data_IF_333292436555
#
_entry.id   IF_333292436555
#
_cell.length_a   1.000
_cell.length_b   1.000
_cell.length_c   1.000
_cell.angle_alpha   90.00
_cell.angle_beta   90.00
_cell.angle_gamma   90.00
#
_symmetry.space_group_name_H-M   'P 1'
#
loop_
_entity.id
_entity.type
_entity.pdbx_description
1 polymer ?
#
# COMPACT_ATOMS: atom_id res chain seq x y z
N UNK A 1 29.08 1.13 4.16
CA UNK A 1 29.21 0.77 5.75
C UNK A 1 28.75 1.48 6.28
N UNK A 2 28.99 3.15 6.20
CA UNK A 2 28.44 3.84 7.55
C UNK A 2 27.27 3.62 7.93
N UNK A 3 26.25 4.29 6.25
CA UNK A 3 25.00 4.38 6.53
C UNK A 3 24.66 3.47 7.80
N UNK A 4 24.79 1.96 7.69
CA UNK A 4 24.41 0.71 8.28
C UNK A 4 24.66 0.59 9.23
N UNK A 5 26.06 1.09 10.07
CA UNK A 5 25.97 1.42 11.50
C UNK A 5 24.98 2.49 11.82
N UNK A 6 25.46 3.87 11.15
CA UNK A 6 24.02 4.59 11.24
C UNK A 6 22.90 4.47 11.61
N UNK A 7 22.30 4.06 10.81
CA UNK A 7 20.63 3.31 10.89
C UNK A 7 20.68 2.40 11.85
N UNK A 8 20.95 1.51 12.43
CA UNK A 8 21.11 0.14 12.97
C UNK A 8 21.42 0.80 14.56
N UNK A 9 22.36 2.03 14.94
CA UNK A 9 22.66 1.97 16.45
C UNK A 9 22.29 3.67 16.77
N UNK A 10 21.51 4.49 15.83
CA UNK A 10 21.21 5.77 15.92
C UNK A 10 19.67 5.62 15.79
N UNK A 11 19.17 5.18 14.54
CA UNK A 11 17.62 5.42 14.01
C UNK A 11 16.78 4.72 14.34
N UNK A 12 17.14 3.43 14.72
CA UNK A 12 16.50 2.01 14.93
C UNK A 12 16.03 2.48 16.27
N UNK A 13 17.13 2.63 17.55
CA UNK A 13 16.79 2.89 18.74
C UNK A 13 15.85 4.61 18.64
N UNK A 14 16.38 5.35 18.20
CA UNK A 14 15.10 6.39 18.67
C UNK A 14 14.16 5.73 18.00
N UNK A 15 13.26 5.62 16.56
CA UNK A 15 12.13 5.11 15.95
C UNK A 15 11.86 4.20 17.12
N UNK A 16 12.72 3.55 17.72
CA UNK A 16 11.69 2.09 18.74
C UNK A 16 11.10 3.39 19.83
N UNK A 17 12.16 4.13 20.70
CA UNK A 17 11.74 4.48 21.28
C UNK A 17 10.38 5.19 21.06
N UNK A 18 10.54 6.54 20.33
CA UNK A 18 9.19 7.26 19.64
C UNK A 18 8.05 6.41 19.31
N UNK A 19 8.34 5.12 18.63
CA UNK A 19 7.10 4.36 18.41
C UNK A 19 6.03 3.89 19.98
N UNK A 20 6.90 3.35 20.52
CA UNK A 20 6.53 3.29 22.38
C UNK A 20 5.82 4.72 22.61
N UNK A 21 6.31 5.65 22.84
CA UNK A 21 6.20 6.90 23.27
C UNK A 21 4.48 7.52 22.64
N UNK A 22 4.59 7.23 21.19
CA UNK A 22 3.28 7.38 20.58
C UNK A 22 2.38 6.50 20.65
N UNK A 23 2.47 5.24 21.09
CA UNK A 23 1.38 4.32 21.53
C UNK A 23 0.68 4.81 22.72
N UNK A 24 1.34 5.81 23.38
CA UNK A 24 0.94 6.35 24.91
C UNK A 24 -0.44 7.09 24.38
N UNK A 25 -0.69 7.96 23.37
CA UNK A 25 -0.79 9.00 22.92
C UNK A 25 -1.77 8.34 21.46
N UNK A 26 -1.66 7.73 20.85
CA UNK A 26 -2.34 7.16 19.31
C UNK A 26 -2.84 5.93 19.83
N UNK A 27 -4.02 5.69 19.56
CA UNK A 27 -4.66 4.53 19.52
C UNK A 27 -4.20 3.36 18.53
N UNK A 28 -3.81 3.84 17.26
CA UNK A 28 -3.50 3.17 16.26
C UNK A 28 -2.24 2.82 16.22
N UNK A 29 -0.99 3.81 16.86
CA UNK A 29 -0.06 3.07 17.32
C UNK A 29 0.29 2.37 18.76
N UNK A 30 -0.44 1.85 19.13
CA UNK A 30 -1.24 1.10 20.75
C UNK A 30 -1.04 -0.47 19.47
N UNK A 31 -2.41 -0.32 18.74
CA UNK A 31 -2.64 -1.66 17.95
C UNK A 31 -1.43 -1.63 17.17
N UNK A 32 -0.66 -0.82 16.60
CA UNK A 32 0.20 -1.57 15.87
C UNK A 32 1.47 -2.50 16.49
N UNK A 33 1.49 -1.61 17.58
CA UNK A 33 2.89 -2.47 18.65
C UNK A 33 2.09 -3.80 19.17
N UNK A 34 0.97 -4.15 19.59
CA UNK A 34 0.68 -5.16 20.35
C UNK A 34 -0.09 -5.96 19.26
N UNK A 35 -0.38 -5.49 17.70
CA UNK A 35 -0.49 -6.83 16.91
C UNK A 35 0.85 -7.37 16.19
N UNK A 36 2.14 -6.63 16.45
CA UNK A 36 3.55 -7.39 16.55
C UNK A 36 4.12 -7.70 17.82
N UNK A 37 3.38 -8.08 18.57
CA UNK A 37 4.11 -9.08 19.91
C UNK A 37 3.50 -10.30 19.44
N UNK A 38 4.87 -11.03 19.56
CA UNK A 38 5.17 -12.72 19.21
C UNK A 38 5.13 -12.70 17.36
N UNK A 39 5.59 -11.71 16.95
CA UNK A 39 4.92 -11.62 15.25
C UNK A 39 5.77 -12.83 14.78
N UNK A 40 7.06 -13.23 14.99
CA UNK A 40 7.69 -14.14 14.42
C UNK A 40 7.73 -15.70 14.74
N UNK A 41 7.03 -15.76 15.67
CA UNK A 41 6.45 -16.79 16.50
C UNK A 41 5.22 -17.43 15.70
N UNK A 42 4.25 -16.10 15.69
CA UNK A 42 3.27 -16.88 15.10
C UNK A 42 3.42 -16.88 13.60
N UNK A 43 4.35 -16.22 12.75
CA UNK A 43 4.98 -16.10 11.48
C UNK A 43 5.53 -17.68 11.21
N UNK A 44 6.43 -17.53 11.73
CA UNK A 44 6.86 -19.55 11.45
C UNK A 44 5.65 -20.71 11.36
N UNK A 45 4.70 -20.09 12.51
CA UNK A 45 3.69 -21.61 12.18
C UNK A 45 2.83 -21.14 10.60
N UNK A 46 2.63 -20.34 10.51
CA UNK A 46 2.20 -19.91 9.32
C UNK A 46 3.44 -19.99 8.40
N UNK A 47 4.16 -20.27 8.33
CA UNK A 47 5.03 -20.58 7.20
C UNK A 47 5.31 -22.51 6.91
N UNK A 48 5.71 -22.57 8.03
CA UNK A 48 5.18 -24.28 8.33
C UNK A 48 4.05 -24.70 7.70
N UNK A 49 3.10 -24.27 7.22
CA UNK A 49 2.02 -24.65 6.59
C UNK A 49 2.02 -24.54 5.53
N UNK A 50 2.75 -23.83 4.77
CA UNK A 50 3.14 -23.62 3.59
C UNK A 50 3.78 -25.03 2.61
N UNK A 51 4.38 -25.13 1.56
CA UNK A 51 4.68 -25.50 0.94
C UNK A 51 6.40 -25.44 0.89
N UNK A 52 7.70 -26.41 1.74
CA UNK A 52 8.46 -25.82 1.57
C UNK A 52 9.62 -25.90 0.35
N UNK A 53 8.92 -26.63 -0.48
CA UNK A 53 9.12 -26.39 -2.23
C UNK A 53 9.04 -25.18 -2.70
N UNK A 54 7.66 -24.51 -2.67
CA UNK A 54 6.93 -23.37 -3.01
C UNK A 54 7.69 -22.48 -3.28
N UNK A 55 7.62 -21.15 -4.33
CA UNK A 55 7.98 -20.03 -4.66
C UNK A 55 6.87 -19.16 -3.92
N UNK A 56 7.68 -18.18 -3.11
CA UNK A 56 7.36 -17.13 -2.31
C UNK A 56 7.38 -15.78 -2.93
N UNK A 57 6.45 -14.76 -3.32
CA UNK A 57 6.91 -13.86 -3.30
C UNK A 57 6.09 -12.71 -2.18
N UNK A 58 7.28 -11.98 -2.01
CA UNK A 58 6.80 -10.83 -0.38
C UNK A 58 6.52 -9.50 -0.99
N UNK A 59 5.22 -9.21 -0.79
CA UNK A 59 4.77 -7.68 -1.09
C UNK A 59 4.40 -7.13 0.07
N UNK A 60 5.27 -5.85 0.17
CA UNK A 60 4.94 -4.80 1.46
C UNK A 60 4.27 -3.64 1.23
N UNK A 61 3.36 -3.11 1.79
CA UNK A 61 2.70 -1.78 1.99
C UNK A 61 2.74 -1.41 3.08
N UNK A 62 2.86 -0.09 3.14
CA UNK A 62 2.62 0.88 4.51
C UNK A 62 1.18 0.87 4.87
N UNK A 63 0.23 0.81 4.36
CA UNK A 63 -1.17 1.27 4.43
C UNK A 63 -2.14 0.15 3.54
N UNK A 64 -3.14 0.58 3.66
CA UNK A 64 -4.46 0.08 3.21
C UNK A 64 -4.52 0.67 1.35
N UNK A 65 -4.15 1.79 1.31
CA UNK A 65 -4.29 2.65 0.26
C UNK A 65 -2.88 2.20 -0.87
N UNK A 66 -1.83 1.92 -0.09
CA UNK A 66 -0.56 1.84 -0.61
C UNK A 66 -1.02 -0.11 -1.37
N UNK A 67 -1.64 -0.89 -0.20
CA UNK A 67 -2.24 -2.34 -0.71
C UNK A 67 -3.38 -2.68 -1.98
N UNK A 68 -3.92 -1.16 -2.27
CA UNK A 68 -4.83 -1.22 -3.54
C UNK A 68 -3.99 -1.33 -4.45
N UNK A 69 -2.58 -0.41 -4.40
CA UNK A 69 -2.30 -0.89 -5.93
C UNK A 69 -1.45 -1.81 -6.19
N UNK A 70 -1.08 -2.88 -5.25
CA UNK A 70 -0.55 -4.11 -4.91
C UNK A 70 -1.32 -5.26 -5.70
N UNK A 71 -2.90 -5.00 -5.73
CA UNK A 71 -3.53 -6.29 -5.99
C UNK A 71 -3.59 -5.92 -7.27
N UNK A 72 -3.70 -5.07 -8.30
CA UNK A 72 -3.77 -5.78 -9.45
C UNK A 72 -2.44 -6.32 -9.78
N UNK A 73 -1.33 -6.63 -9.03
CA UNK A 73 -0.13 -6.79 -9.65
C UNK A 73 -0.07 -8.61 -9.00
N UNK A 74 -0.41 -8.76 -7.60
CA UNK A 74 -0.89 -9.75 -6.96
C UNK A 74 -2.13 -10.79 -7.55
N UNK A 75 -2.92 -10.04 -7.90
CA UNK A 75 -3.90 -10.47 -8.69
C UNK A 75 -3.49 -11.53 -10.17
N UNK A 76 -3.26 -10.60 -10.77
CA UNK A 76 -2.23 -10.71 -12.23
C UNK A 76 -1.32 -12.10 -11.96
N UNK A 77 -0.68 -11.83 -10.76
CA UNK A 77 0.48 -13.14 -11.09
C UNK A 77 -0.05 -13.87 -10.94
N UNK A 78 -1.07 -14.30 -9.59
CA UNK A 78 -1.92 -15.68 -9.03
C UNK A 78 -2.71 -16.06 -10.51
N UNK A 79 -3.08 -15.35 -11.16
CA UNK A 79 -3.80 -15.87 -12.51
C UNK A 79 -2.68 -16.52 -13.44
N UNK A 80 -1.36 -15.90 -13.38
CA UNK A 80 -1.00 -16.81 -14.38
C UNK A 80 0.59 -17.55 -14.42
N UNK A 81 0.19 -17.46 -12.55
CA UNK A 81 1.18 -18.63 -11.60
C UNK A 81 0.50 -19.12 -10.51
N UNK A 82 -0.74 -19.80 -10.57
CA UNK A 82 -1.73 -20.16 -9.23
C UNK A 82 -1.02 -20.83 -7.95
N UNK A 83 0.50 -21.75 -8.85
CA UNK A 83 1.36 -22.11 -7.60
C UNK A 83 2.00 -21.03 -6.68
N UNK A 84 2.35 -19.83 -6.72
CA UNK A 84 3.04 -18.68 -5.76
C UNK A 84 2.37 -18.62 -4.91
N UNK A 85 3.32 -18.50 -3.73
CA UNK A 85 2.68 -18.53 -2.34
C UNK A 85 3.04 -16.67 -1.78
N UNK A 86 2.24 -16.08 -2.11
CA UNK A 86 2.08 -14.79 -1.60
C UNK A 86 2.26 -14.02 -0.20
N UNK A 87 3.17 -13.61 0.16
CA UNK A 87 3.36 -13.29 1.66
C UNK A 87 2.96 -11.77 1.62
N UNK A 88 1.92 -11.37 2.12
CA UNK A 88 1.51 -9.59 2.45
C UNK A 88 2.01 -9.04 3.98
N UNK A 89 2.28 -8.16 3.67
CA UNK A 89 2.98 -7.02 5.30
C UNK A 89 2.98 -6.20 5.22
N UNK A 90 2.17 -5.55 6.34
CA UNK A 90 1.69 -4.24 6.44
C UNK A 90 2.71 -3.70 7.74
N UNK A 91 2.80 -2.04 7.34
CA UNK A 91 3.18 -1.30 8.70
C UNK A 91 1.96 -1.07 9.48
N UNK A 92 1.01 -0.65 8.78
CA UNK A 92 -0.06 0.09 9.67
C UNK A 92 -1.35 -0.80 9.75
N UNK A 93 -2.17 -0.47 11.36
CA UNK A 93 -2.90 -1.88 11.70
C UNK A 93 -3.89 -1.46 10.37
N UNK A 94 -4.67 -0.57 10.03
CA UNK A 94 -5.47 -0.69 9.13
C UNK A 94 -5.14 -1.32 7.96
N UNK A 95 -4.19 -1.01 7.63
CA UNK A 95 -3.51 -2.03 6.55
C UNK A 95 -3.64 -3.19 6.71
N UNK A 96 -3.05 -4.02 7.54
CA UNK A 96 -3.24 -5.64 8.08
C UNK A 96 -4.81 -5.88 8.32
N UNK A 97 -5.72 -5.07 9.17
CA UNK A 97 -7.23 -5.28 9.67
C UNK A 97 -8.14 -5.63 8.35
N UNK A 98 -7.88 -4.76 7.68
CA UNK A 98 -8.74 -4.71 6.10
C UNK A 98 -8.67 -5.77 5.19
N UNK A 99 -6.92 -6.40 5.26
CA UNK A 99 -6.85 -7.17 4.70
C UNK A 99 -7.14 -8.72 4.53
N UNK A 100 -7.49 -9.04 6.37
CA UNK A 100 -6.90 -10.45 6.24
C UNK A 100 -8.19 -11.39 5.77
N UNK A 101 -9.04 -10.74 4.99
CA UNK A 101 -9.90 -11.54 3.83
C UNK A 101 -9.41 -11.32 2.71
N UNK A 102 -8.44 -11.22 1.90
CA UNK A 102 -7.57 -11.51 0.37
C UNK A 102 -7.11 -12.60 0.18
N UNK A 103 -8.12 -13.18 -0.64
CA UNK A 103 -7.92 -14.22 -1.29
C UNK A 103 -6.44 -14.93 -1.78
N UNK A 104 -6.03 -14.04 -2.76
CA UNK A 104 -4.74 -14.03 -3.06
C UNK A 104 -3.48 -14.19 -2.42
N UNK A 105 -3.54 -14.10 -0.81
CA UNK A 105 -2.50 -13.79 -0.32
C UNK A 105 -2.43 -15.10 0.80
N UNK A 106 -1.30 -16.33 0.69
CA UNK A 106 -1.11 -16.74 1.28
C UNK A 106 -0.84 -16.58 2.96
N UNK A 107 -0.18 -15.31 3.29
CA UNK A 107 0.11 -15.25 4.21
C UNK A 107 -0.19 -13.62 4.51
N UNK A 108 -0.91 -13.20 5.57
CA UNK A 108 -1.19 -11.66 5.90
C UNK A 108 -0.99 -11.45 7.44
N UNK A 109 0.33 -10.24 7.47
CA UNK A 109 1.13 -10.30 8.48
C UNK A 109 1.63 -8.55 8.77
N UNK A 110 1.90 -8.14 9.87
CA UNK A 110 2.86 -7.37 10.21
C UNK A 110 4.06 -7.42 9.58
N UNK A 111 4.83 -6.15 8.97
CA UNK A 111 6.44 -6.39 8.50
C UNK A 111 7.22 -6.08 10.37
N UNK A 112 7.98 -7.07 10.73
CA UNK A 112 8.35 -7.05 12.08
C UNK A 112 9.60 -5.75 11.84
N UNK A 113 9.58 -4.94 12.67
CA UNK A 113 10.20 -3.64 12.88
C UNK A 113 12.00 -3.43 12.53
N UNK A 114 12.30 -2.70 12.16
CA UNK A 114 13.42 -2.60 11.19
C UNK A 114 14.71 -2.89 11.68
N UNK A 115 14.89 -3.60 12.95
CA UNK A 115 16.27 -3.61 13.54
C UNK A 115 16.77 -5.04 12.47
N UNK A 116 18.40 -5.00 11.82
CA UNK A 116 18.99 -5.73 11.28
C UNK A 116 18.80 -7.26 12.12
N UNK A 117 18.77 -7.50 12.83
CA UNK A 117 18.13 -9.02 14.10
C UNK A 117 16.94 -9.49 13.08
N UNK A 118 15.50 -8.20 13.33
CA UNK A 118 14.32 -8.60 12.76
C UNK A 118 14.36 -8.97 11.82
N UNK A 119 14.86 -7.95 10.65
CA UNK A 119 15.31 -8.15 9.24
C UNK A 119 15.58 -9.74 8.32
N UNK A 120 16.85 -9.72 8.75
CA UNK A 120 17.30 -11.17 8.97
C UNK A 120 16.31 -12.44 9.08
N UNK A 121 16.00 -12.54 10.43
CA UNK A 121 15.20 -13.46 10.76
C UNK A 121 13.87 -13.43 9.81
N UNK A 122 13.62 -12.43 9.44
CA UNK A 122 12.11 -12.33 8.96
C UNK A 122 12.38 -13.14 7.48
N UNK A 123 13.87 -12.59 6.66
CA UNK A 123 13.97 -12.77 5.40
C UNK A 123 14.57 -14.69 5.35
N UNK A 124 14.67 -14.87 6.71
CA UNK A 124 15.53 -16.41 6.45
C UNK A 124 13.98 -17.50 7.02
N UNK A 125 13.45 -16.70 7.36
CA UNK A 125 11.80 -17.49 7.94
C UNK A 125 11.34 -17.61 6.57
N UNK A 126 11.06 -16.38 5.80
CA UNK A 126 10.01 -16.79 5.21
C UNK A 126 10.51 -16.83 3.34
N UNK A 127 11.99 -16.90 3.06
CA UNK A 127 12.79 -17.59 2.00
C UNK A 127 12.25 -16.84 0.67
N UNK A 128 12.04 -15.65 0.40
CA UNK A 128 11.45 -14.67 -0.62
C UNK A 128 11.73 -15.25 -1.76
N UNK A 129 11.43 -15.84 -2.99
CA UNK A 129 12.06 -16.09 -4.31
C UNK A 129 11.99 -14.47 -4.82
N UNK A 130 10.67 -13.75 -4.58
CA UNK A 130 11.03 -12.17 -5.19
C UNK A 130 10.38 -11.28 -4.00
N UNK A 131 10.94 -9.74 -3.40
CA UNK A 131 10.30 -8.84 -3.02
C UNK A 131 10.26 -7.52 -3.57
N UNK A 132 8.73 -7.60 -3.21
CA UNK A 132 8.09 -6.10 -3.91
C UNK A 132 7.65 -5.50 -2.73
N UNK A 133 8.18 -4.03 -2.81
CA UNK A 133 7.77 -2.63 -2.01
C UNK A 133 6.78 -1.94 -2.90
N UNK A 134 5.99 -1.60 -1.91
CA UNK A 134 5.19 -0.79 -2.88
C UNK A 134 4.91 0.74 -2.52
N UNK A 135 4.89 1.46 -4.11
CA UNK A 135 5.61 3.06 -3.75
C UNK A 135 6.50 3.48 -3.24
N UNK A 136 6.72 3.93 -2.20
CA UNK A 136 7.76 4.65 -1.69
C UNK A 136 8.44 3.84 -0.33
N UNK A 137 7.49 2.78 0.34
CA UNK A 137 8.05 2.30 1.75
C UNK A 137 9.03 1.03 1.81
N UNK A 138 9.91 1.80 1.84
CA UNK A 138 11.88 1.33 1.98
C UNK A 138 12.45 0.90 3.46
N UNK A 139 12.62 -0.42 3.87
CA UNK A 139 13.30 -0.62 4.72
C UNK A 139 14.23 -0.95 4.89
N UNK A 140 15.08 0.12 5.16
CA UNK A 140 16.95 -0.38 4.72
C UNK A 140 17.61 -1.64 5.74
N UNK A 141 16.84 -2.11 6.46
CA UNK A 141 17.58 -3.33 7.05
C UNK A 141 17.22 -4.41 6.46
N UNK A 142 15.82 -4.42 6.18
CA UNK A 142 14.87 -5.41 5.37
C UNK A 142 15.71 -5.58 3.65
N UNK A 143 15.72 -4.43 3.04
CA UNK A 143 16.64 -4.14 1.67
C UNK A 143 18.09 -4.82 1.93
N UNK A 144 18.73 -4.27 2.61
CA UNK A 144 19.68 -5.04 3.15
C UNK A 144 20.32 -6.51 3.11
N UNK A 145 19.11 -7.18 3.65
CA UNK A 145 18.78 -8.54 4.25
C UNK A 145 18.66 -9.16 2.94
N UNK A 146 17.46 -8.74 2.35
CA UNK A 146 17.07 -9.09 0.93
C UNK A 146 18.08 -9.31 -0.50
N UNK A 147 19.29 -7.75 -0.09
CA UNK A 147 20.23 -8.03 -0.88
C UNK A 147 21.43 -9.08 -0.51
N UNK A 148 21.85 -9.66 0.91
CA UNK A 148 22.51 -9.82 1.52
C UNK A 148 22.15 -11.57 0.80
N UNK A 149 20.46 -11.99 1.00
CA UNK A 149 20.08 -13.41 0.42
C UNK A 149 20.12 -13.38 -0.86
N UNK A 150 20.19 -12.24 -1.69
CA UNK A 150 20.49 -12.78 -3.51
C UNK A 150 19.19 -12.55 -3.96
N UNK A 151 18.07 -12.24 -3.37
CA UNK A 151 16.50 -11.82 -3.44
C UNK A 151 16.43 -11.08 -4.20
N UNK A 152 16.10 -11.16 -5.35
CA UNK A 152 15.54 -9.85 -6.49
C UNK A 152 14.30 -9.15 -5.74
N UNK A 153 14.74 -7.43 -5.62
CA UNK A 153 13.83 -6.39 -5.09
C UNK A 153 13.47 -5.56 -5.99
N UNK A 154 12.38 -5.47 -6.07
CA UNK A 154 11.57 -4.47 -6.64
C UNK A 154 10.84 -3.52 -6.38
N UNK A 155 11.09 -1.77 -6.23
CA UNK A 155 9.65 -0.89 -6.04
C UNK A 155 8.82 -1.56 -6.99
N UNK A 156 7.40 -1.33 -6.66
CA UNK A 156 6.26 -1.08 -7.93
C UNK A 156 5.68 0.15 -7.50
N UNK A 157 4.85 0.87 -8.47
CA UNK A 157 4.47 2.20 -8.21
C UNK A 157 5.04 3.32 -7.88
N UNK A 158 6.56 3.28 -8.31
CA UNK A 158 7.73 4.16 -7.27
C UNK A 158 6.86 5.50 -7.74
N UNK A 159 7.02 6.23 -6.74
CA UNK A 159 6.51 7.62 -7.17
C UNK A 159 7.29 8.11 -5.85
N UNK A 160 7.95 9.59 -6.55
CA UNK A 160 9.16 10.72 -5.65
C UNK A 160 9.07 11.68 -5.91
N UNK A 161 8.29 13.13 -5.61
CA UNK A 161 8.43 14.47 -5.87
C UNK A 161 9.28 14.72 -6.24
N UNK A 162 9.63 15.71 -7.38
CA UNK A 162 11.18 16.12 -7.86
C UNK A 162 11.05 17.31 -6.55
N UNK A 163 10.59 18.07 -5.44
CA UNK A 163 10.71 18.41 -4.33
C UNK A 163 11.40 17.57 -3.67
N UNK A 164 11.07 16.90 -3.39
CA UNK A 164 11.60 16.03 -2.30
C UNK A 164 12.55 16.35 -1.39
N UNK A 165 12.59 16.00 -0.01
CA UNK A 165 13.52 16.31 0.96
C UNK A 165 14.97 14.95 1.17
N UNK A 166 14.48 14.22 0.57
CA UNK A 166 15.59 13.23 0.14
C UNK A 166 16.60 13.25 -0.84
N UNK A 167 16.36 14.44 -1.12
CA UNK A 167 17.53 15.23 -2.42
C UNK A 167 18.59 16.15 -1.74
N UNK A 168 18.03 16.41 -0.37
CA UNK A 168 19.01 16.86 0.51
C UNK A 168 20.71 16.12 0.61
N UNK A 169 21.85 17.16 0.58
CA UNK A 169 23.03 16.16 0.55
C UNK A 169 23.04 15.02 1.43
N UNK A 170 23.37 15.03 2.55
CA UNK A 170 23.02 13.75 3.62
C UNK A 170 22.37 12.84 3.71
N UNK A 171 20.88 13.38 3.04
CA UNK A 171 19.36 12.15 3.29
C UNK A 171 20.07 11.36 1.86
N UNK A 172 20.57 12.57 0.86
CA UNK A 172 20.53 11.54 -0.60
C UNK A 172 21.55 11.12 -1.12
N UNK A 173 22.68 10.34 0.33
CA UNK A 173 23.65 9.50 0.36
C UNK A 173 22.95 8.08 0.85
N UNK A 174 22.48 8.45 1.92
CA UNK A 174 21.45 7.48 2.62
C UNK A 174 20.68 6.56 1.86
N UNK A 175 19.94 7.71 0.88
CA UNK A 175 18.58 7.43 0.26
C UNK A 175 19.32 6.55 -1.23
N UNK A 176 20.28 6.73 -1.49
CA UNK A 176 21.24 6.00 -2.54
C UNK A 176 21.93 4.97 -2.29
N UNK A 177 22.44 4.73 -0.68
CA UNK A 177 22.83 3.26 -0.49
C UNK A 177 21.36 2.45 0.10
N UNK A 178 20.37 3.19 0.40
CA UNK A 178 19.30 2.49 0.36
C UNK A 178 18.84 1.84 -1.32
N UNK A 179 18.42 2.31 -1.97
CA UNK A 179 17.72 2.33 -3.30
C UNK A 179 18.97 1.28 -4.09
N UNK A 180 20.28 1.18 -3.93
CA UNK A 180 21.16 1.09 -4.63
C UNK A 180 21.45 -0.89 -3.91
N UNK A 181 20.44 -0.87 -3.26
CA UNK A 181 20.28 -2.36 -2.78
C UNK A 181 19.20 -2.99 -3.57
N UNK A 182 18.41 -2.34 -4.48
CA UNK A 182 17.17 -2.91 -4.99
C UNK A 182 17.63 -2.87 -6.49
N UNK A 183 17.43 -4.34 -7.19
CA UNK A 183 17.02 -4.78 -8.21
C UNK A 183 16.15 -4.18 -9.65
N UNK A 184 15.37 -3.52 -9.29
CA UNK A 184 14.11 -2.84 -10.31
C UNK A 184 13.22 -1.54 -9.40
N UNK A 185 13.28 -0.87 -10.13
CA UNK A 185 12.84 0.42 -9.54
C UNK A 185 11.62 1.14 -10.82
N UNK A 186 10.50 0.27 -10.61
CA UNK A 186 9.63 0.63 -11.86
C UNK A 186 8.50 1.75 -11.13
N UNK A 187 9.39 2.79 -12.04
CA UNK A 187 8.33 4.13 -11.74
C UNK A 187 7.21 4.80 -12.13
N UNK A 188 6.18 5.07 -12.09
CA UNK A 188 4.59 6.00 -12.22
C UNK A 188 5.01 6.64 -13.67
N UNK A 189 6.04 7.70 -13.64
CA UNK A 189 6.06 8.34 -14.84
C UNK A 189 7.15 8.75 -15.24
N UNK A 190 7.53 9.94 -15.98
CA UNK A 190 8.90 10.17 -16.43
C UNK A 190 9.46 11.22 -15.48
N UNK A 191 8.92 11.41 -15.06
CA UNK A 191 9.19 12.85 -13.44
C UNK A 191 9.92 11.88 -12.73
N UNK A 192 8.91 10.79 -12.07
CA UNK A 192 9.32 10.16 -11.07
C UNK A 192 10.88 9.07 -11.13
N UNK A 193 10.91 8.59 -12.63
CA UNK A 193 12.42 8.15 -12.92
C UNK A 193 13.53 9.10 -13.04
N UNK A 194 12.78 9.97 -13.43
CA UNK A 194 14.40 11.20 -13.45
C UNK A 194 14.78 11.30 -11.93
N UNK A 195 13.84 11.98 -10.92
CA UNK A 195 13.91 11.97 -9.75
C UNK A 195 14.85 10.91 -8.99
N UNK A 196 14.35 9.71 -8.91
CA UNK A 196 15.57 8.86 -8.80
C UNK A 196 16.72 8.49 -9.27
N UNK A 197 17.06 8.79 -10.59
CA UNK A 197 18.30 9.21 -11.79
C UNK A 197 18.91 9.88 -11.17
N UNK A 198 17.83 10.91 -10.46
CA UNK A 198 19.25 12.13 -9.75
C UNK A 198 20.12 11.63 -8.45
N UNK A 199 19.40 10.43 -8.08
CA UNK A 199 20.24 9.84 -6.37
C UNK A 199 21.70 9.36 -7.16
N UNK A 200 22.15 9.20 -8.65
CA UNK A 200 23.27 8.60 -9.56
C UNK A 200 23.25 7.00 -8.97
N UNK A 201 22.34 5.90 -8.88
CA UNK A 201 22.34 4.65 -8.74
C UNK A 201 23.26 4.04 -9.05
N UNK A 202 23.58 3.13 -8.56
CA UNK A 202 24.75 2.11 -9.70
C UNK A 202 24.18 0.88 -9.96
N UNK A 203 23.03 0.75 -9.27
CA UNK A 203 22.47 -0.98 -9.12
C UNK A 203 21.49 -1.20 -9.74
N UNK A 204 19.90 -0.59 -9.12
CA UNK A 204 18.84 -0.46 -9.99
C UNK A 204 18.77 -0.04 -11.22
N UNK A 205 17.75 -1.17 -11.89
CA UNK A 205 17.66 -0.51 -13.09
C UNK A 205 16.30 0.26 -13.01
N UNK A 206 15.81 1.52 -13.52
CA UNK A 206 14.89 1.97 -13.57
C UNK A 206 13.72 2.58 -14.80
N UNK A 207 12.53 2.42 -14.28
CA UNK A 207 11.79 1.70 -15.71
C UNK A 207 10.51 2.59 -15.29
N UNK A 208 9.41 3.07 -16.21
CA UNK A 208 8.46 3.66 -16.18
C UNK A 208 7.53 2.49 -16.69
N UNK A 209 6.34 2.61 -16.05
CA UNK A 209 5.68 1.21 -16.36
C UNK A 209 3.81 1.91 -15.74
N UNK A 210 3.82 3.34 -15.85
CA UNK A 210 2.66 3.85 -15.41
C UNK A 210 1.81 3.50 -13.82
N UNK A 211 0.33 3.41 -13.71
CA UNK A 211 0.12 3.77 -12.26
C UNK A 211 -0.87 2.56 -12.11
N UNK A 212 -0.96 1.90 -11.09
CA UNK A 212 -1.53 0.55 -11.02
C UNK A 212 -2.87 0.94 -10.29
N UNK A 213 -3.02 2.25 -10.03
CA UNK A 213 -4.25 2.44 -9.30
C UNK A 213 -5.48 2.72 -10.43
N UNK A 214 -5.20 2.75 -11.91
CA UNK A 214 -5.87 2.45 -12.99
C UNK A 214 -6.38 1.64 -13.01
N UNK A 215 -5.34 0.60 -13.04
CA UNK A 215 -5.54 -1.23 -13.24
C UNK A 215 -6.84 -1.32 -11.97
N UNK A 216 -6.18 -0.80 -10.60
CA UNK A 216 -7.40 -1.27 -9.71
C UNK A 216 -8.90 -0.20 -10.05
N UNK A 217 -8.89 1.10 -10.14
CA UNK A 217 -10.14 1.31 -10.73
C UNK A 217 -10.98 0.33 -11.70
N UNK A 218 -10.42 -0.22 -13.04
CA UNK A 218 -10.40 -0.89 -13.65
C UNK A 218 -11.05 -2.50 -13.47
N UNK A 219 -10.87 -2.99 -13.33
CA UNK A 219 -10.71 -4.43 -11.89
C UNK A 219 -12.00 -4.23 -11.36
N UNK A 220 -12.07 -2.80 -9.76
CA UNK A 220 -13.51 -2.61 -9.31
C UNK A 220 -14.60 -2.31 -10.28
N UNK A 221 -14.29 -1.37 -11.04
CA UNK A 221 -15.90 -1.29 -12.09
C UNK A 221 -15.98 -2.34 -12.58
N UNK A 222 -15.30 -3.50 -13.22
CA UNK A 222 -15.64 -4.33 -13.76
C UNK A 222 -16.08 -5.26 -12.97
N UNK A 223 -16.32 -5.75 -11.40
CA UNK A 223 -16.34 -6.23 -10.42
C UNK A 223 -18.08 -5.74 -10.07
N UNK A 224 -17.87 -4.58 -9.70
CA UNK A 224 -19.29 -3.67 -9.83
C UNK A 224 -20.32 -3.69 -10.14
N UNK A 225 -20.22 -3.53 -11.73
CA UNK A 225 -20.68 -4.09 -12.65
C UNK A 225 -21.97 -5.10 -12.64
N UNK A 226 -20.87 -6.47 -12.55
CA UNK A 226 -21.56 -7.67 -11.48
C UNK A 226 -22.92 -7.95 -10.45
N UNK A 227 -22.14 -6.61 -9.64
CA UNK A 227 -22.99 -6.85 -8.40
C UNK A 227 -24.74 -6.17 -8.55
N UNK A 228 -25.09 -5.30 -9.48
CA UNK A 228 -26.13 -4.72 -9.81
C UNK A 228 -26.83 -4.49 -8.53
N UNK A 229 -26.20 -3.00 -8.26
CA UNK A 229 -26.92 -3.15 -6.59
C UNK A 229 -28.16 -1.70 -6.30
N UNK A 230 -28.24 -1.65 -6.91
CA UNK A 230 -29.83 -0.76 -7.44
C UNK A 230 -30.69 -1.67 -8.64
N UNK A 231 -32.06 -2.10 -8.04
CA UNK A 231 -32.73 -2.52 -8.95
C UNK A 231 -33.27 -1.55 -10.04
N UNK A 232 -32.79 -2.13 -11.83
CA UNK A 232 -32.70 -1.80 -12.43
C UNK A 232 -34.18 -0.61 -13.40
N UNK A 233 -35.40 -1.72 -12.29
CA UNK A 233 -36.46 -0.60 -11.95
C UNK A 233 -36.53 0.87 -11.72
N UNK A 234 -35.45 0.80 -10.51
CA UNK A 234 -34.92 2.49 -9.94
C UNK A 234 -34.40 3.55 -10.93
N UNK A 235 -33.79 2.79 -11.86
CA UNK A 235 -33.12 3.36 -13.22
C UNK A 235 -34.11 3.34 -14.48
N UNK A 236 -34.75 3.03 -14.47
CA UNK A 236 -35.87 3.00 -15.42
C UNK A 236 -36.18 4.16 -16.07
N UNK A 237 -36.02 4.67 -17.51
CA UNK A 237 -36.33 5.94 -17.78
C UNK A 237 -35.59 7.33 -17.14
N UNK A 238 -34.88 7.29 -16.12
CA UNK A 238 -33.83 8.57 -15.81
C UNK A 238 -32.87 8.47 -16.04
N UNK A 239 -32.64 9.81 -16.20
CA UNK A 239 -31.12 10.22 -16.34
C UNK A 239 -30.31 10.35 -15.10
N UNK A 240 -29.62 9.56 -14.45
CA UNK A 240 -28.66 9.37 -13.81
C UNK A 240 -27.71 9.89 -13.24
N UNK A 241 -27.40 10.66 -12.14
CA UNK A 241 -26.81 11.84 -11.94
C UNK A 241 -25.88 10.81 -10.21
N UNK A 242 -24.94 10.58 -10.16
CA UNK A 242 -23.85 10.32 -9.38
C UNK A 242 -22.84 11.18 -8.28
N UNK A 243 -23.18 11.35 -7.28
CA UNK A 243 -22.77 12.40 -6.43
C UNK A 243 -21.81 11.33 -5.48
N UNK A 244 -20.59 10.86 -5.97
CA UNK A 244 -19.63 9.94 -4.90
C UNK A 244 -18.80 10.55 -4.23
N UNK A 245 -18.78 10.31 -3.04
CA UNK A 245 -17.56 10.74 -2.11
C UNK A 245 -17.85 12.77 -1.81
N UNK A 246 -18.46 12.53 -1.72
CA UNK A 246 -18.81 14.88 -1.28
C UNK A 246 -18.71 14.65 0.00
N UNK A 247 -18.47 16.08 0.04
CA UNK A 247 -17.46 16.57 1.61
C UNK A 247 -18.37 17.86 1.77
N UNK A 248 -18.94 18.07 2.27
CA UNK A 248 -20.13 19.11 2.87
C UNK A 248 -19.84 20.26 1.77
N UNK A 249 -18.99 20.99 1.71
CA UNK A 249 -18.23 22.13 0.62
C UNK A 249 -18.44 21.88 -0.89
N UNK A 250 -18.53 20.21 -1.34
CA UNK A 250 -19.32 19.94 -2.44
C UNK A 250 -21.04 20.55 -2.33
N UNK A 251 -21.49 19.80 -1.52
CA UNK A 251 -23.32 19.54 -1.30
C UNK A 251 -23.77 21.01 -1.26
N UNK A 252 -22.82 21.95 -0.85
CA UNK A 252 -23.59 23.09 -0.23
C UNK A 252 -23.14 24.01 -1.96
N UNK A 253 -22.89 23.51 -2.76
CA UNK A 253 -22.78 23.74 -3.95
C UNK A 253 -23.83 23.06 -5.29
N UNK A 254 -23.67 21.84 -4.56
CA UNK A 254 -24.35 20.66 -6.09
C UNK A 254 -25.91 20.35 -5.25
N UNK A 255 -26.11 20.55 -4.18
CA UNK A 255 -27.75 20.23 -3.86
C UNK A 255 -28.53 21.43 -4.12
N UNK A 256 -28.54 22.36 -3.90
CA UNK A 256 -28.82 23.68 -4.80
C UNK A 256 -29.02 23.20 -6.28
N UNK A 257 -28.23 23.41 -7.31
CA UNK A 257 -27.88 23.03 -8.20
C UNK A 257 -29.11 21.63 -8.76
N UNK A 258 -28.84 20.15 -8.12
CA UNK A 258 -29.70 19.13 -7.98
C UNK A 258 -31.63 19.62 -7.71
N UNK A 259 -31.46 20.60 -6.71
CA UNK A 259 -32.93 21.06 -6.66
C UNK A 259 -33.92 21.51 -7.80
N UNK A 260 -33.07 22.73 -8.37
CA UNK A 260 -33.38 23.03 -9.54
C UNK A 260 -33.50 22.61 -10.85
N UNK A 261 -32.54 21.51 -10.92
CA UNK A 261 -32.87 20.35 -11.49
C UNK A 261 -33.71 19.25 -11.39
N UNK A 262 -34.21 18.96 -10.23
CA UNK A 262 -35.66 18.34 -10.27
C UNK A 262 -36.54 18.61 -10.33
N UNK A 263 -36.41 20.08 -10.33
CA UNK A 263 -37.92 21.12 -10.79
C UNK A 263 -38.20 21.19 -11.94
N UNK A 264 -37.03 21.28 -13.21
CA UNK A 264 -36.89 21.32 -14.57
C UNK A 264 -36.83 20.51 -15.48
N UNK A 265 -36.48 19.07 -14.82
CA UNK A 265 -35.97 17.88 -15.55
C UNK A 265 -36.67 16.81 -14.52
N UNK A 266 -37.54 16.09 -14.09
CA UNK A 266 -38.42 15.00 -13.15
C UNK A 266 -37.59 13.71 -13.75
N UNK A 267 -37.34 13.35 -14.97
CA UNK A 267 -36.57 12.73 -14.98
C UNK A 267 -35.12 12.23 -14.51
N UNK A 268 -34.87 13.07 -14.32
CA UNK A 268 -33.64 13.18 -13.46
C UNK A 268 -33.70 12.15 -11.44
N UNK A 269 -32.74 11.27 -11.85
CA UNK A 269 -32.37 11.00 -10.52
C UNK A 269 -30.53 11.21 -10.07
N UNK A 270 -30.89 11.62 -8.53
CA UNK A 270 -29.39 11.83 -8.29
C UNK A 270 -29.64 10.42 -6.86
N UNK A 271 -28.20 9.95 -7.10
CA UNK A 271 -27.57 9.40 -5.78
C UNK A 271 -26.41 9.92 -5.60
N UNK A 272 -26.42 10.34 -3.79
CA UNK A 272 -25.80 10.73 -3.67
C UNK A 272 -24.82 10.30 -2.36
N UNK A 273 -23.49 9.90 -2.29
CA UNK A 273 -23.10 9.30 -1.72
C UNK A 273 -21.51 9.94 -0.18
N UNK A 274 -22.06 10.18 0.61
CA UNK A 274 -21.14 11.52 1.35
C UNK A 274 -19.88 10.63 1.69
N UNK A 275 -18.37 11.10 1.63
CA UNK A 275 -17.46 10.71 1.78
C UNK A 275 -17.36 9.70 3.12
N UNK A 276 -18.30 10.39 4.12
CA UNK A 276 -18.11 9.80 5.64
C UNK A 276 -20.02 9.34 5.97
N UNK A 277 -20.81 8.66 5.06
CA UNK A 277 -22.23 8.03 5.11
C UNK A 277 -22.35 7.62 6.88
N UNK A 278 -22.05 8.62 7.62
CA UNK A 278 -22.35 8.28 8.96
C UNK A 278 -24.15 9.07 9.13
N UNK A 279 -24.80 8.28 10.21
CA UNK A 279 -26.03 9.21 10.44
C UNK A 279 -26.44 10.61 10.60
N UNK A 280 -24.80 11.48 11.68
CA UNK A 280 -24.81 12.77 11.47
C UNK A 280 -24.84 13.19 10.09
N UNK A 281 -23.81 12.77 9.35
CA UNK A 281 -23.77 13.20 7.73
C UNK A 281 -25.06 13.00 7.21
N UNK A 282 -25.67 12.40 7.47
CA UNK A 282 -27.01 11.98 6.62
C UNK A 282 -28.21 13.38 6.95
N UNK A 283 -28.20 13.23 8.18
CA UNK A 283 -29.47 13.86 8.99
C UNK A 283 -28.65 15.54 8.33
N UNK A 284 -27.92 16.05 7.94
CA UNK A 284 -27.46 17.30 7.77
C UNK A 284 -27.70 17.53 6.46
N UNK A 285 -28.07 16.53 5.51
CA UNK A 285 -27.42 16.24 4.09
C UNK A 285 -29.66 16.48 3.52
N UNK A 286 -30.10 15.72 4.29
CA UNK A 286 -31.79 15.42 4.44
C UNK A 286 -32.52 16.79 4.81
#
# INVERSE_FOLDING_TARGET
MFWRIFYQFVVIPIGWILFHVLAFFDRKAARGIRGRKGLLARLEKQVALLNPAGKRVWFHSSSMGEFEQAKPIIDELKKRRPELEIIVTFFSPSGYEHSQTYKSASIISYIPFDSSRNARRFIDLIRPSAAVMIRYDVWPNHLWALRRAGVPTFIANATLRSNTTRRLPLLKQFHRAMYDSIDYILAVSAEDKSTFESFRLSHPVVEVIGDTRYDQVWLRSAQSRARAVLESKILEGKNVLVIGSSWEGDEEVLLPACLKLFRDHPEFLVILVPHEPSLETLERIE
#
